data_IF_788158310099
#
_entry.id   IF_788158310099
#
_cell.length_a   1.000
_cell.length_b   1.000
_cell.length_c   1.000
_cell.angle_alpha   90.00
_cell.angle_beta   90.00
_cell.angle_gamma   90.00
#
_symmetry.space_group_name_H-M   'P 1'
#
loop_
_entity.id
_entity.type
_entity.pdbx_description
1 polymer ?
#
# COMPACT_ATOMS: atom_id res chain seq x y z
N UNK A 1 18.11 -33.34 30.11
CA UNK A 1 17.77 -31.61 29.59
C UNK A 1 19.00 -31.15 28.76
N UNK A 2 18.32 -31.05 27.78
CA UNK A 2 18.73 -31.08 26.36
C UNK A 2 18.91 -29.48 25.78
N UNK A 3 19.57 -29.15 25.90
CA UNK A 3 19.83 -27.51 25.53
C UNK A 3 20.15 -27.50 24.42
N UNK A 4 19.36 -27.38 23.32
CA UNK A 4 20.01 -26.68 21.90
C UNK A 4 19.44 -25.30 22.12
N UNK A 5 20.21 -24.86 22.76
CA UNK A 5 20.96 -23.37 22.04
C UNK A 5 20.83 -23.32 20.63
N UNK A 6 20.17 -22.46 19.10
CA UNK A 6 19.92 -22.75 18.40
C UNK A 6 20.76 -21.06 18.77
N UNK A 7 21.82 -20.23 17.95
CA UNK A 7 21.97 -19.31 17.85
C UNK A 7 21.83 -18.25 16.51
N UNK A 8 21.35 -17.47 16.19
CA UNK A 8 21.44 -16.38 15.33
C UNK A 8 21.36 -16.64 13.78
N UNK A 9 19.81 -16.28 13.19
CA UNK A 9 20.37 -14.77 12.21
C UNK A 9 19.07 -13.75 12.22
N UNK A 10 19.24 -12.85 12.95
CA UNK A 10 18.12 -11.68 12.85
C UNK A 10 18.42 -11.06 11.38
N UNK A 11 17.78 -11.58 10.60
CA UNK A 11 17.48 -10.84 9.27
C UNK A 11 16.74 -9.28 9.66
N UNK A 12 17.82 -8.35 10.29
CA UNK A 12 17.72 -7.14 10.22
C UNK A 12 17.03 -6.52 8.82
N UNK A 13 15.79 -6.66 8.33
CA UNK A 13 15.62 -6.19 6.76
C UNK A 13 15.09 -4.99 7.39
N UNK A 14 16.14 -3.61 8.10
CA UNK A 14 15.77 -2.20 7.91
C UNK A 14 15.81 -2.19 6.01
N UNK A 15 14.98 -1.65 5.89
CA UNK A 15 14.37 -1.61 4.79
C UNK A 15 14.47 0.14 5.14
N UNK A 16 15.43 0.75 5.05
CA UNK A 16 15.53 2.50 5.12
C UNK A 16 14.38 3.10 3.75
N UNK A 17 13.42 2.83 4.05
CA UNK A 17 12.81 3.47 2.89
C UNK A 17 12.94 4.91 3.12
N UNK A 18 13.98 5.33 2.04
CA UNK A 18 13.89 6.79 2.23
C UNK A 18 12.80 7.14 2.01
N UNK A 19 11.84 7.98 3.19
CA UNK A 19 10.88 8.81 3.19
C UNK A 19 10.53 9.93 2.14
N UNK A 20 10.85 8.96 1.16
CA UNK A 20 9.48 9.53 -0.51
C UNK A 20 8.78 9.51 -0.23
N UNK A 21 7.68 10.75 0.65
CA UNK A 21 6.32 11.08 0.97
C UNK A 21 6.41 11.79 -0.40
N UNK A 22 5.55 11.15 -1.60
CA UNK A 22 5.00 11.85 -2.53
C UNK A 22 3.68 12.71 -2.14
N UNK A 23 3.76 13.64 -2.70
CA UNK A 23 2.32 14.53 -3.07
C UNK A 23 1.84 13.98 -4.07
N UNK A 24 0.46 13.47 -3.76
CA UNK A 24 -0.73 12.87 -4.86
C UNK A 24 -0.72 13.83 -6.10
N UNK A 25 -0.67 13.99 -7.43
CA UNK A 25 -1.07 14.75 -8.16
C UNK A 25 -2.45 15.50 -7.67
N UNK A 26 -2.91 16.45 -8.37
CA UNK A 26 -4.37 16.73 -8.17
C UNK A 26 -5.25 15.88 -8.86
N UNK A 27 -6.43 15.75 -8.02
CA UNK A 27 -7.42 14.76 -8.47
C UNK A 27 -6.88 13.02 -8.45
N UNK A 28 -5.90 12.82 -8.16
CA UNK A 28 -5.20 11.32 -8.10
C UNK A 28 -5.83 10.38 -7.29
N UNK A 29 -5.39 10.94 -5.99
CA UNK A 29 -5.67 10.19 -4.98
C UNK A 29 -7.17 9.97 -4.93
N UNK A 30 -8.32 10.57 -5.19
CA UNK A 30 -9.69 10.55 -5.17
C UNK A 30 -9.62 9.68 -6.15
N UNK A 31 -9.13 9.60 -7.24
CA UNK A 31 -9.35 8.64 -8.07
C UNK A 31 -9.06 7.40 -7.57
N UNK A 32 -7.78 7.42 -7.34
CA UNK A 32 -7.22 5.92 -6.65
C UNK A 32 -8.42 5.23 -5.41
N UNK A 33 -8.88 6.70 -5.09
CA UNK A 33 -9.66 5.99 -4.03
C UNK A 33 -10.89 5.39 -4.16
N UNK A 34 -11.56 6.34 -5.53
CA UNK A 34 -12.78 5.69 -5.87
C UNK A 34 -12.86 4.44 -6.97
N UNK A 35 -11.57 3.89 -7.08
CA UNK A 35 -11.42 2.75 -8.48
C UNK A 35 -10.86 1.45 -7.16
N UNK A 36 -10.68 1.94 -6.77
CA UNK A 36 -10.22 1.06 -5.28
C UNK A 36 -11.77 0.51 -4.68
N UNK A 37 -12.65 1.39 -4.19
CA UNK A 37 -13.71 1.31 -3.46
C UNK A 37 -14.41 0.57 -4.75
N UNK A 38 -14.97 0.55 -5.80
CA UNK A 38 -15.39 0.31 -6.81
C UNK A 38 -15.30 -1.64 -6.88
N UNK A 39 -13.96 -1.74 -6.88
CA UNK A 39 -13.29 -3.21 -6.74
C UNK A 39 -13.62 -3.58 -5.42
N UNK A 40 -13.50 -3.11 -4.25
CA UNK A 40 -13.08 -3.72 -2.90
C UNK A 40 -14.89 -3.85 -2.82
N UNK A 41 -15.84 -2.53 -3.03
CA UNK A 41 -16.96 -3.33 -2.76
C UNK A 41 -17.45 -4.43 -3.45
N UNK A 42 -17.03 -5.20 -4.60
CA UNK A 42 -17.36 -6.58 -4.85
C UNK A 42 -17.30 -7.83 -4.09
N UNK A 43 -16.41 -7.59 -2.52
CA UNK A 43 -16.78 -8.22 -1.34
C UNK A 43 -16.89 -8.24 -0.26
N UNK A 44 -16.93 -6.07 -0.20
CA UNK A 44 -16.84 -5.51 1.41
C UNK A 44 -17.98 -4.71 1.56
N UNK A 45 -18.46 -4.09 2.78
CA UNK A 45 -19.42 -3.05 2.68
C UNK A 45 -18.65 -1.87 2.26
N UNK A 46 -19.57 -0.92 1.74
CA UNK A 46 -19.13 0.40 1.32
C UNK A 46 -18.13 1.25 2.39
N UNK A 47 -18.57 1.61 3.69
CA UNK A 47 -18.07 1.94 4.83
C UNK A 47 -16.34 1.43 4.93
N UNK A 48 -16.63 0.33 5.81
CA UNK A 48 -15.42 -0.14 5.40
C UNK A 48 -13.71 -0.33 4.42
N UNK A 49 -15.02 -0.43 3.25
CA UNK A 49 -14.32 -0.53 1.93
C UNK A 49 -13.37 0.65 1.71
N UNK A 50 -13.83 2.07 1.79
CA UNK A 50 -13.60 3.42 1.86
C UNK A 50 -12.65 3.58 2.98
N UNK A 51 -12.33 3.24 4.22
CA UNK A 51 -11.92 3.34 4.99
C UNK A 51 -10.26 2.14 4.71
N UNK A 52 -10.51 1.19 4.11
CA UNK A 52 -9.76 0.32 3.70
C UNK A 52 -8.81 1.24 2.33
N UNK A 53 -9.93 1.85 1.30
CA UNK A 53 -8.90 2.36 0.11
C UNK A 53 -8.17 4.06 0.63
N UNK A 54 -8.96 4.43 1.23
CA UNK A 54 -8.24 6.06 1.95
C UNK A 54 -6.86 6.01 3.09
N UNK A 55 -7.26 4.88 3.68
CA UNK A 55 -5.66 4.42 4.61
C UNK A 55 -4.84 3.69 3.26
N UNK A 56 -5.13 3.19 2.49
CA UNK A 56 -4.47 2.52 1.00
C UNK A 56 -3.50 3.89 0.55
N UNK A 57 -4.62 4.63 0.30
CA UNK A 57 -3.94 6.00 -0.94
C UNK A 57 -2.85 6.68 0.56
N UNK A 58 -3.07 6.71 1.31
CA UNK A 58 -2.24 7.27 2.87
C UNK A 58 -0.68 6.49 2.61
N UNK A 59 -0.88 5.29 2.49
CA UNK A 59 -0.11 4.58 2.77
C UNK A 59 0.58 4.56 1.26
N UNK A 60 -0.03 4.33 0.48
CA UNK A 60 0.93 4.74 -1.22
C UNK A 60 1.63 6.08 -1.10
N UNK A 61 1.40 7.10 -0.95
CA UNK A 61 1.54 8.42 -0.41
C UNK A 61 3.01 8.53 0.54
N UNK A 62 3.04 7.34 1.96
CA UNK A 62 3.80 7.52 2.21
C UNK A 62 5.18 6.89 1.55
N UNK A 63 4.84 5.85 0.98
CA UNK A 63 6.01 4.63 0.61
C UNK A 63 6.33 4.98 -0.82
N UNK A 64 5.81 5.96 -1.65
CA UNK A 64 5.99 6.15 -3.23
C UNK A 64 6.56 7.87 -3.32
N UNK A 65 7.62 8.06 -3.92
CA UNK A 65 7.75 9.62 -4.28
C UNK A 65 6.65 9.84 -5.46
N UNK A 66 6.76 11.74 -5.89
CA UNK A 66 5.64 11.62 -6.34
C UNK A 66 5.83 11.31 -8.05
N UNK A 67 6.77 11.45 -8.36
CA UNK A 67 7.03 10.87 -9.64
C UNK A 67 6.65 9.06 -10.24
N UNK A 68 7.11 8.58 -8.71
CA UNK A 68 6.16 7.15 -9.11
C UNK A 68 4.37 7.42 -8.64
N UNK A 69 4.23 8.11 -7.98
CA UNK A 69 2.63 8.62 -8.25
C UNK A 69 1.95 8.81 -9.23
N UNK A 70 2.94 9.51 -10.13
CA UNK A 70 2.23 9.92 -11.42
C UNK A 70 2.44 8.78 -12.26
N UNK A 71 3.33 8.20 -12.13
CA UNK A 71 3.70 6.90 -13.07
C UNK A 71 2.42 5.97 -12.46
N UNK A 72 1.95 5.84 -11.40
CA UNK A 72 0.62 4.81 -11.25
C UNK A 72 -0.76 5.48 -11.43
N UNK A 73 -0.73 6.80 -12.40
CA UNK A 73 -2.16 7.24 -12.64
C UNK A 73 -1.68 7.22 -14.27
N UNK A 74 -0.43 6.82 -14.41
CA UNK A 74 -0.78 6.49 -16.56
C UNK A 74 -1.51 5.20 -16.83
N UNK A 75 -1.53 5.66 -18.25
CA UNK A 75 -2.77 4.59 -18.98
C UNK A 75 -1.34 3.25 -19.90
N UNK A 76 -0.88 3.84 -20.14
CA UNK A 76 0.30 3.15 -20.65
C UNK A 76 1.37 2.59 -20.88
N UNK A 77 1.83 2.50 -19.29
CA UNK A 77 3.12 1.59 -18.90
C UNK A 77 2.49 0.64 -17.62
N UNK A 78 2.72 -0.95 -18.59
CA UNK A 78 2.82 -1.68 -17.35
C UNK A 78 3.36 -0.95 -16.11
N UNK A 79 2.72 -0.98 -14.92
CA UNK A 79 3.59 -0.44 -13.64
C UNK A 79 4.45 -1.79 -12.94
N UNK A 80 5.95 -1.22 -13.19
CA UNK A 80 6.75 -2.01 -12.50
C UNK A 80 6.74 -2.79 -11.95
N UNK A 81 7.22 -4.56 -11.75
CA UNK A 81 6.66 -5.53 -10.89
C UNK A 81 7.01 -5.20 -9.56
N UNK A 82 8.64 -4.87 -9.53
CA UNK A 82 9.05 -4.08 -8.15
C UNK A 82 8.04 -3.11 -7.22
N UNK A 83 7.11 -2.49 -8.30
CA UNK A 83 6.29 -1.28 -7.92
C UNK A 83 5.08 -1.78 -7.33
N UNK A 84 4.77 -2.82 -8.37
CA UNK A 84 3.06 -3.48 -7.90
C UNK A 84 3.49 -4.53 -6.48
N UNK A 85 4.36 -4.92 -6.63
CA UNK A 85 4.54 -5.49 -5.18
C UNK A 85 4.58 -4.49 -4.02
N UNK A 86 5.59 -3.43 -3.99
CA UNK A 86 5.32 -2.28 -2.88
C UNK A 86 3.68 -1.67 -2.73
N UNK A 87 3.10 -1.57 -4.27
CA UNK A 87 1.75 -1.23 -3.64
C UNK A 87 1.22 -1.96 -2.99
N UNK A 88 0.95 -3.24 -3.27
CA UNK A 88 0.14 -4.53 -2.44
C UNK A 88 0.57 -4.69 -1.30
N UNK A 89 1.92 -4.80 -0.88
CA UNK A 89 2.78 -4.13 0.63
C UNK A 89 1.80 -2.71 1.28
N UNK A 90 2.18 -1.82 0.76
CA UNK A 90 1.17 -0.40 1.45
C UNK A 90 -0.12 -0.86 1.61
N UNK A 91 -0.57 -1.43 0.62
CA UNK A 91 -1.92 -1.60 1.13
C UNK A 91 -2.57 -2.74 1.78
N UNK A 92 -1.72 -3.89 2.03
CA UNK A 92 -1.88 -5.03 3.01
C UNK A 92 -1.64 -4.60 4.35
N UNK A 93 -1.40 -3.54 4.85
CA UNK A 93 -1.08 -3.04 6.00
C UNK A 93 -2.28 -2.27 6.57
N UNK A 94 -3.62 -2.21 5.61
CA UNK A 94 -4.43 -1.73 5.89
C UNK A 94 -5.55 -2.22 5.48
N UNK A 95 -5.41 -3.42 5.45
CA UNK A 95 -6.18 -4.99 5.74
C UNK A 95 -7.61 -5.08 6.93
N UNK A 96 -7.04 -4.38 7.97
CA UNK A 96 -7.52 -4.36 9.20
C UNK A 96 -8.79 -3.35 9.25
N UNK A 97 -8.57 -2.47 8.07
CA UNK A 97 -10.05 -1.87 7.91
C UNK A 97 -11.03 -2.09 7.70
N UNK A 98 -11.14 -3.34 6.83
CA UNK A 98 -11.93 -4.10 5.99
C UNK A 98 -12.96 -4.53 7.24
N UNK A 99 -12.34 -5.05 8.20
CA UNK A 99 -13.28 -5.46 9.50
C UNK A 99 -13.84 -5.04 10.44
N UNK A 100 -13.72 -3.43 10.11
CA UNK A 100 -13.87 -2.20 11.14
C UNK A 100 -15.79 -2.07 10.87
N UNK A 101 -16.33 -2.67 12.23
CA UNK A 101 -17.70 -2.40 12.27
C UNK A 101 -18.25 -1.08 12.20
#
# INVERSE_FOLDING_TARGET
MRHLALPVLLLALAGVLPASAGEWPSGAREAFVRDCVVNAKARHKEGPARHYCECSADRVAAEFSSTELLHLQGSDDQVPAPMQERLLGASSQCLSQLNRQ
#
